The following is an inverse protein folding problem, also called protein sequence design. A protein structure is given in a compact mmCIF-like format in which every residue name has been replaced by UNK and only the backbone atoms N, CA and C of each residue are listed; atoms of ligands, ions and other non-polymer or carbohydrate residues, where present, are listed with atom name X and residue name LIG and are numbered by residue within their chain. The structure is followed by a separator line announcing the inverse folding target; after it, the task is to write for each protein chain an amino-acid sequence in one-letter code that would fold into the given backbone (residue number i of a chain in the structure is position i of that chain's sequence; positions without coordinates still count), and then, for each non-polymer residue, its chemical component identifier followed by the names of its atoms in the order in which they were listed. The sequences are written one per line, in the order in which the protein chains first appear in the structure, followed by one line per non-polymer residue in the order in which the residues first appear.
data_IF_636298501449
#
_entry.id   IF_636298501449
#
_cell.length_a   1.000
_cell.length_b   1.000
_cell.length_c   1.000
_cell.angle_alpha   90.00
_cell.angle_beta   90.00
_cell.angle_gamma   90.00
#
_symmetry.space_group_name_H-M   'P 1'
#
loop_
_entity.id
_entity.type
_entity.pdbx_description
1 polymer ?
#
# COMPACT_ATOMS: atom_id res chain seq x y z
N UNK A 1 1.97 -10.92 -26.70
CA UNK A 1 1.28 -10.54 -25.69
C UNK A 1 1.58 -9.96 -24.56
N UNK A 2 1.59 -8.57 -24.60
CA UNK A 2 2.32 -8.24 -23.46
C UNK A 2 1.54 -8.54 -22.35
N UNK A 3 2.51 -8.76 -21.21
CA UNK A 3 2.06 -9.12 -19.91
C UNK A 3 1.76 -7.92 -19.53
N UNK A 4 0.13 -7.40 -19.05
CA UNK A 4 -0.06 -6.12 -18.59
C UNK A 4 0.29 -6.67 -17.18
N UNK A 5 1.35 -5.90 -16.83
CA UNK A 5 1.94 -6.08 -15.32
C UNK A 5 1.04 -5.41 -14.47
N UNK A 6 0.59 -6.12 -12.82
CA UNK A 6 -0.32 -5.65 -11.83
C UNK A 6 0.50 -3.74 -11.39
N UNK A 7 0.27 -2.92 -11.69
CA UNK A 7 0.35 -1.25 -11.33
C UNK A 7 -0.08 -0.94 -9.75
N UNK A 8 0.96 -1.14 -8.91
CA UNK A 8 0.45 -0.70 -7.55
C UNK A 8 0.97 0.34 -7.25
N UNK A 9 0.19 1.69 -6.93
CA UNK A 9 0.79 2.84 -6.49
C UNK A 9 0.04 3.27 -5.12
N UNK A 10 1.24 3.86 -4.84
CA UNK A 10 1.19 4.37 -3.13
C UNK A 10 0.92 6.23 -3.70
N UNK A 11 -0.67 6.66 -2.77
CA UNK A 11 -0.62 7.52 -2.34
C UNK A 11 -0.37 8.24 -1.31
N UNK A 12 0.62 8.60 -0.62
CA UNK A 12 1.19 9.55 0.37
C UNK A 12 2.39 10.43 -0.01
N UNK A 13 1.89 11.22 1.02
CA UNK A 13 3.27 12.61 1.05
C UNK A 13 4.52 12.16 1.69
N UNK A 14 4.83 11.19 2.13
CA UNK A 14 5.86 10.17 2.83
C UNK A 14 6.08 9.39 1.97
N UNK A 15 7.61 8.83 1.84
CA UNK A 15 7.49 8.08 0.92
C UNK A 15 7.99 6.45 1.99
N UNK A 16 8.08 6.72 3.23
CA UNK A 16 8.35 6.00 4.13
C UNK A 16 7.79 4.74 3.84
N UNK A 17 6.06 4.35 3.40
CA UNK A 17 5.50 3.33 3.44
C UNK A 17 5.37 2.46 2.14
N UNK A 18 6.39 3.30 1.37
CA UNK A 18 6.95 2.22 0.03
C UNK A 18 7.77 1.93 0.41
N UNK A 19 8.81 3.02 0.86
CA UNK A 19 9.89 2.24 1.39
C UNK A 19 10.39 0.64 2.48
N UNK A 20 9.39 0.85 3.49
CA UNK A 20 8.56 -0.58 3.84
C UNK A 20 7.97 -1.32 3.19
N UNK A 21 7.27 -0.89 1.80
CA UNK A 21 6.62 -2.22 1.37
C UNK A 21 7.69 -2.78 0.33
N UNK A 22 8.58 -2.33 -0.10
CA UNK A 22 9.41 -2.82 -1.01
C UNK A 22 10.37 -3.39 -0.32
N UNK A 23 10.57 -3.12 0.97
CA UNK A 23 11.95 -4.02 2.35
C UNK A 23 11.06 -5.72 2.06
N UNK A 24 9.72 -5.45 2.61
CA UNK A 24 9.50 -6.33 2.68
C UNK A 24 8.89 -7.82 1.74
N UNK A 25 8.57 -6.99 0.63
CA UNK A 25 8.42 -7.72 -0.74
C UNK A 25 9.93 -8.21 -1.60
N UNK A 26 10.96 -7.77 -0.94
CA UNK A 26 12.47 -8.11 -0.78
C UNK A 26 12.90 -9.11 0.21
N UNK A 27 12.54 -9.33 1.01
CA UNK A 27 12.19 -9.99 2.28
C UNK A 27 11.93 -11.50 1.59
N UNK A 28 10.71 -11.35 0.93
CA UNK A 28 9.88 -12.54 0.43
C UNK A 28 10.15 -13.05 -0.55
N UNK A 29 11.22 -12.30 -1.64
CA UNK A 29 11.88 -12.74 -2.73
C UNK A 29 11.08 -11.95 -4.01
N UNK A 30 9.96 -11.03 -3.71
CA UNK A 30 8.98 -11.06 -4.41
C UNK A 30 9.50 -9.77 -5.45
N UNK A 31 9.70 -10.44 -6.42
CA UNK A 31 10.31 -8.80 -7.49
C UNK A 31 9.47 -8.24 -8.24
N UNK A 32 9.95 -6.86 -7.96
CA UNK A 32 8.75 -5.41 -8.27
C UNK A 32 9.77 -4.70 -9.16
N UNK A 33 9.28 -4.24 -10.26
CA UNK A 33 9.79 -2.67 -10.78
C UNK A 33 9.47 -1.33 -10.36
N UNK A 34 10.40 -0.94 -9.79
CA UNK A 34 9.79 0.64 -9.55
C UNK A 34 9.75 1.88 -10.53
N UNK A 35 10.33 0.99 -11.83
CA UNK A 35 10.24 2.09 -12.94
C UNK A 35 9.62 1.57 -13.92
N UNK A 36 9.21 2.13 -14.88
CA UNK A 36 8.72 1.58 -15.75
C UNK A 36 9.93 0.96 -16.96
N UNK A 37 10.95 1.22 -16.50
CA UNK A 37 12.23 1.21 -17.34
C UNK A 37 13.11 -0.09 -16.62
N UNK A 38 12.86 -0.39 -15.37
CA UNK A 38 13.12 -1.42 -14.54
C UNK A 38 12.60 -2.83 -15.06
N UNK A 39 10.96 -2.85 -16.01
CA UNK A 39 9.86 -3.80 -15.95
C UNK A 39 10.55 -4.91 -16.42
N UNK A 40 11.97 -5.21 -16.99
CA UNK A 40 11.82 -6.58 -17.41
C UNK A 40 11.54 -8.04 -16.87
N UNK A 41 12.04 -7.27 -15.11
CA UNK A 41 11.48 -8.49 -14.01
C UNK A 41 10.46 -8.41 -13.12
N UNK A 42 9.77 -9.44 -13.10
CA UNK A 42 8.55 -9.50 -11.69
C UNK A 42 7.09 -8.73 -12.57
N UNK A 43 6.15 -9.62 -12.00
CA UNK A 43 4.89 -9.19 -12.19
C UNK A 43 4.07 -7.96 -11.79
N UNK A 44 5.14 -7.52 -10.93
CA UNK A 44 4.23 -6.10 -10.06
C UNK A 44 5.30 -4.83 -10.48
N UNK A 45 4.47 -4.06 -10.95
CA UNK A 45 4.91 -2.35 -10.92
C UNK A 45 5.18 -1.46 -9.60
N UNK A 46 5.87 -1.35 -8.65
CA UNK A 46 5.12 -0.57 -7.23
C UNK A 46 5.68 0.69 -7.52
N UNK A 47 4.68 1.88 -7.41
CA UNK A 47 4.90 3.13 -7.42
C UNK A 47 4.65 4.47 -6.75
N UNK A 48 5.19 5.49 -6.06
CA UNK A 48 5.19 6.05 -5.33
C UNK A 48 4.39 7.69 -5.70
N UNK A 49 3.72 8.06 -5.14
CA UNK A 49 3.61 9.33 -5.29
C UNK A 49 3.23 10.08 -4.06
N UNK A 50 3.41 11.61 -3.87
CA UNK A 50 2.62 12.55 -3.47
C UNK A 50 1.19 13.18 -4.38
N UNK A 51 1.37 13.30 -5.73
CA UNK A 51 0.58 13.78 -6.57
C UNK A 51 -1.11 13.06 -7.03
N UNK A 52 -2.05 13.10 -6.46
CA UNK A 52 -2.82 12.70 -7.06
C UNK A 52 -3.19 12.75 -9.03
N UNK A 53 -2.70 13.48 -9.72
CA UNK A 53 -2.94 13.98 -10.94
C UNK A 53 -1.82 12.95 -11.23
N UNK A 54 -0.64 12.07 -11.20
CA UNK A 54 -0.07 11.40 -11.16
C UNK A 54 -1.04 10.24 -11.51
N UNK A 55 -1.50 10.13 -10.60
CA UNK A 55 -2.53 8.42 -10.87
C UNK A 55 -3.63 8.23 -11.68
N UNK A 56 -3.25 9.56 -12.49
CA UNK A 56 -3.79 9.13 -13.96
C UNK A 56 -3.18 8.97 -14.99
N UNK A 57 -2.38 9.36 -15.16
CA UNK A 57 -1.00 8.18 -16.16
C UNK A 57 -0.94 7.05 -15.66
N UNK A 58 -0.79 6.87 -13.92
CA UNK A 58 -0.54 5.35 -13.91
C UNK A 58 -1.52 4.17 -13.96
N UNK A 59 -2.59 4.56 -14.13
CA UNK A 59 -3.80 3.66 -14.07
C UNK A 59 -3.83 2.51 -12.96
N UNK A 60 -3.88 3.02 -11.54
CA UNK A 60 -4.08 1.68 -10.77
C UNK A 60 -4.19 0.37 -11.49
N UNK A 61 -4.03 -0.94 -10.88
CA UNK A 61 -4.57 -1.92 -10.37
C UNK A 61 -5.30 -2.07 -8.99
N UNK A 62 -4.19 -1.64 -8.04
CA UNK A 62 -4.01 -1.45 -6.96
C UNK A 62 -3.46 0.12 -6.26
N UNK A 63 -4.35 0.84 -5.55
CA UNK A 63 -4.14 1.80 -5.38
C UNK A 63 -4.33 2.04 -3.42
N UNK A 64 -3.00 2.56 -2.94
CA UNK A 64 -3.00 2.39 -1.77
C UNK A 64 -2.44 3.89 -1.18
N UNK A 65 -4.00 4.59 -0.16
CA UNK A 65 -4.05 5.72 0.30
C UNK A 65 -3.18 5.96 1.92
N UNK A 66 -2.04 6.23 2.09
CA UNK A 66 -1.72 6.33 3.63
C UNK A 66 -2.12 7.44 4.15
N UNK A 67 -2.13 7.34 5.37
CA UNK A 67 -2.47 7.96 6.74
C UNK A 67 -2.44 9.57 6.26
N UNK A 68 -1.27 10.27 5.44
CA UNK A 68 -0.97 11.80 5.01
C UNK A 68 -2.18 12.08 4.05
N UNK A 69 -2.78 11.14 3.32
CA UNK A 69 -3.65 11.73 2.43
C UNK A 69 -5.21 12.61 2.79
N UNK A 70 -5.00 13.56 1.93
CA UNK A 70 -6.09 14.39 2.30
C UNK A 70 -7.38 13.46 1.51
N UNK A 71 -8.83 13.55 1.62
CA UNK A 71 -9.82 13.58 1.02
C UNK A 71 -9.80 13.29 -0.30
N UNK A 72 -9.74 15.27 -0.59
CA UNK A 72 -9.33 15.87 -1.91
C UNK A 72 -8.51 14.52 -3.18
N UNK A 73 -7.18 14.65 -2.30
CA UNK A 73 -5.90 14.04 -3.27
C UNK A 73 -6.80 12.08 -3.78
N UNK A 74 -7.60 11.55 -2.55
CA UNK A 74 -8.16 10.39 -2.53
C UNK A 74 -9.23 10.11 -3.81
N UNK A 75 -10.07 11.15 -3.64
CA UNK A 75 -11.08 11.94 -4.32
C UNK A 75 -10.66 11.97 -5.80
N UNK A 76 -9.70 12.59 -6.02
CA UNK A 76 -9.38 12.69 -7.67
C UNK A 76 -8.32 11.59 -8.05
N UNK A 77 -7.54 10.99 -7.44
CA UNK A 77 -7.00 9.79 -7.26
C UNK A 77 -8.09 8.65 -7.86
N UNK A 78 -9.00 7.93 -7.34
CA UNK A 78 -10.36 7.01 -7.15
C UNK A 78 -10.81 6.81 -8.62
N UNK A 79 -10.90 7.96 -9.50
CA UNK A 79 -11.54 7.82 -10.74
C UNK A 79 -10.82 6.84 -11.69
N UNK A 80 -9.59 6.84 -11.56
CA UNK A 80 -8.58 5.92 -12.19
C UNK A 80 -8.23 5.16 -12.05
N UNK A 81 -8.59 4.20 -10.65
CA UNK A 81 -8.56 2.77 -10.16
C UNK A 81 -8.71 2.22 -11.38
N UNK A 82 -8.08 0.98 -11.81
CA UNK A 82 -8.59 -0.28 -12.73
C UNK A 82 -9.82 -0.88 -12.63
N UNK A 83 -10.55 -1.30 -13.37
CA UNK A 83 -12.04 -1.87 -13.41
C UNK A 83 -11.39 -3.44 -12.35
N UNK A 84 -12.09 -3.79 -11.73
CA UNK A 84 -11.47 -4.97 -10.95
C UNK A 84 -10.47 -4.89 -9.70
N UNK A 85 -10.14 -3.84 -9.65
CA UNK A 85 -8.92 -3.07 -8.94
C UNK A 85 -8.99 -3.23 -7.32
N UNK A 86 -8.43 -2.91 -6.48
CA UNK A 86 -8.34 -2.76 -5.02
C UNK A 86 -7.89 -1.32 -4.87
N UNK A 87 -8.94 -0.79 -4.36
CA UNK A 87 -8.11 0.51 -3.07
C UNK A 87 -8.58 -0.11 -1.76
N UNK A 88 -7.18 0.84 -0.92
CA UNK A 88 -6.69 0.28 0.54
C UNK A 88 -6.63 1.35 0.55
N UNK A 89 -6.99 2.17 1.97
CA UNK A 89 -7.34 3.46 2.94
C UNK A 89 -7.96 3.35 3.87
N UNK A 90 -7.20 4.58 4.38
CA UNK A 90 -7.52 4.70 6.10
C UNK A 90 -9.43 4.92 6.32
N UNK A 91 -10.09 4.29 7.62
CA UNK A 91 -11.25 4.39 7.88
C UNK A 91 -11.73 5.36 7.84
N UNK A 92 -11.49 6.35 7.97
CA UNK A 92 -11.89 8.05 8.34
C UNK A 92 -12.73 8.23 6.69
N UNK A 93 -12.03 7.93 5.89
CA UNK A 93 -12.77 7.98 4.40
C UNK A 93 -13.86 6.68 4.23
N UNK A 94 -13.89 6.12 4.68
CA UNK A 94 -14.63 5.14 4.40
C UNK A 94 -16.67 5.25 3.87
N UNK A 95 -16.98 6.51 4.65
CA UNK A 95 -18.22 6.74 4.49
C UNK A 95 -17.95 8.22 2.79
N UNK A 96 -16.98 8.49 2.64
CA UNK A 96 -16.41 9.80 1.74
C UNK A 96 -17.24 8.76 0.36
N UNK A 97 -18.43 9.83 -0.42
CA UNK A 97 -18.59 9.71 -1.63
C UNK A 97 -18.18 9.60 -2.61
N UNK A 98 -17.13 8.80 -3.19
CA UNK A 98 -16.05 8.92 -4.74
C UNK A 98 -17.53 8.54 -6.03
N UNK A 99 -17.61 9.18 -6.51
CA UNK A 99 -18.30 9.09 -7.75
C UNK A 99 -17.46 8.04 -8.60
N UNK A 100 -17.59 6.97 -9.18
CA UNK A 100 -16.63 5.89 -10.10
C UNK A 100 -17.60 5.43 -11.15
N UNK A 101 -17.63 5.20 -12.03
CA UNK A 101 -18.20 4.60 -13.37
C UNK A 101 -17.67 2.91 -12.99
N UNK A 102 -16.22 2.53 -12.21
CA UNK A 102 -15.61 1.50 -12.10
C UNK A 102 -15.80 0.90 -10.99
N UNK A 103 -15.77 -0.96 -11.16
CA UNK A 103 -15.98 -1.38 -9.87
C UNK A 103 -14.82 -1.57 -9.67
N UNK A 104 -14.30 -1.33 -8.36
CA UNK A 104 -12.89 -2.07 -7.35
C UNK A 104 -13.32 -2.36 -5.77
N UNK A 105 -12.76 -3.32 -5.60
CA UNK A 105 -12.80 -4.19 -4.04
C UNK A 105 -12.15 -2.72 -3.10
N UNK A 106 -12.71 -2.57 -2.13
CA UNK A 106 -12.64 -1.10 -1.01
C UNK A 106 -11.94 -1.79 0.34
N UNK A 107 -10.95 -1.55 0.72
CA UNK A 107 -10.33 -2.18 1.84
C UNK A 107 -10.02 -0.74 3.09
N UNK A 108 -10.75 -1.52 4.35
CA UNK A 108 -10.08 -0.02 4.87
C UNK A 108 -9.36 0.02 6.33
N UNK A 109 -8.60 0.77 6.37
CA UNK A 109 -7.80 0.02 7.18
C UNK A 109 -7.59 1.32 8.65
N UNK A 110 -6.74 0.93 10.07
CA UNK A 110 -6.70 2.12 11.29
C UNK A 110 -5.08 1.47 11.36
N UNK A 111 -4.81 2.82 11.79
CA UNK A 111 -3.90 2.58 12.54
C UNK A 111 -3.68 1.43 13.58
N UNK A 112 -2.01 1.12 13.67
CA UNK A 112 -2.00 -0.13 14.63
C UNK A 112 -2.18 0.73 16.05
N UNK A 113 -2.40 -0.50 16.75
CA UNK A 113 -2.86 -0.12 18.57
C UNK A 113 -0.80 -0.41 19.10
N UNK A 114 -0.11 0.71 19.40
CA UNK A 114 0.92 1.07 20.05
C UNK A 114 0.95 0.28 21.42
N UNK A 115 1.91 -0.59 21.82
CA UNK A 115 2.35 -0.65 23.60
C UNK A 115 2.87 -0.20 23.99
N UNK A 116 3.95 0.29 23.14
CA UNK A 116 5.18 1.24 23.60
C UNK A 116 5.72 2.25 22.31
N UNK A 117 6.28 3.10 22.26
CA UNK A 117 7.07 3.61 20.96
C UNK A 117 7.70 3.01 20.28
N UNK A 118 7.90 1.77 20.35
CA UNK A 118 9.00 0.57 19.46
C UNK A 118 8.30 -0.90 19.20
N UNK A 119 6.73 -0.86 20.20
CA UNK A 119 6.29 -2.05 20.04
C UNK A 119 5.05 -1.82 19.34
N UNK A 120 3.69 -2.77 18.89
CA UNK A 120 2.54 -2.67 18.29
C UNK A 120 1.96 -4.22 18.99
N UNK A 121 0.66 -3.82 18.97
CA UNK A 121 -0.23 -5.44 19.31
C UNK A 121 0.08 -5.67 17.66
N UNK A 122 -0.29 -6.81 17.35
CA UNK A 122 -0.67 -7.99 16.61
C UNK A 122 -1.40 -9.31 16.92
N UNK A 123 -2.06 -9.78 15.78
CA UNK A 123 -2.43 -11.45 15.93
C UNK A 123 -1.67 -12.56 16.47
N UNK A 124 -0.41 -12.00 15.91
CA UNK A 124 0.46 -13.19 16.34
C UNK A 124 1.60 -12.60 17.67
N UNK A 125 0.95 -11.56 18.16
CA UNK A 125 1.40 -10.98 19.62
C UNK A 125 2.37 -10.11 19.08
N UNK A 126 2.84 -9.34 20.45
CA UNK A 126 3.71 -8.14 20.64
C UNK A 126 4.80 -8.18 19.40
N UNK A 127 4.87 -7.17 18.62
CA UNK A 127 5.83 -6.57 17.03
C UNK A 127 6.45 -5.62 17.03
N UNK A 128 7.77 -5.61 16.98
CA UNK A 128 8.58 -4.77 17.35
C UNK A 128 8.32 -3.43 15.70
N UNK A 129 8.31 -2.14 16.20
CA UNK A 129 8.12 -1.06 14.90
C UNK A 129 9.28 0.11 15.35
N UNK A 130 10.78 -0.13 15.19
CA UNK A 130 11.48 0.75 14.61
C UNK A 130 11.51 1.40 13.69
N UNK A 131 10.53 1.56 12.78
CA UNK A 131 9.86 2.31 11.96
C UNK A 131 9.97 3.73 12.02
N UNK A 132 9.92 4.40 10.34
CA UNK A 132 9.25 6.24 10.45
C UNK A 132 7.86 5.82 11.17
N UNK A 133 7.53 7.11 11.86
CA UNK A 133 6.22 7.21 12.60
C UNK A 133 5.53 7.02 11.26
N UNK A 134 5.46 7.72 9.58
CA UNK A 134 4.21 7.30 9.10
C UNK A 134 4.16 6.30 8.38
N UNK A 135 5.24 5.47 8.28
CA UNK A 135 5.05 3.87 7.78
C UNK A 135 4.59 3.09 8.98
N UNK A 136 4.91 3.54 9.97
CA UNK A 136 3.91 2.69 11.26
C UNK A 136 2.56 3.10 11.06
N UNK A 137 2.08 4.49 10.79
CA UNK A 137 0.68 4.44 10.92
C UNK A 137 0.13 3.75 9.69
N UNK A 138 0.56 3.28 8.84
CA UNK A 138 0.49 2.64 7.66
C UNK A 138 0.36 1.08 7.56
N UNK A 139 0.86 0.66 9.04
CA UNK A 139 1.47 -1.00 8.71
C UNK A 139 0.09 -1.55 8.55
N UNK A 140 -1.31 -1.49 8.97
CA UNK A 140 -2.02 -2.27 9.23
C UNK A 140 -2.66 -2.17 7.27
N UNK A 141 -2.35 -1.17 6.36
CA UNK A 141 -2.87 -0.70 5.51
C UNK A 141 -1.67 -1.80 4.36
N UNK A 142 -0.39 -1.61 5.10
CA UNK A 142 0.46 -2.34 4.47
C UNK A 142 0.52 -3.97 4.39
N UNK A 143 -0.29 -4.25 5.78
CA UNK A 143 -0.44 -5.04 5.65
C UNK A 143 -1.84 -6.16 4.50
N UNK A 144 -2.68 -5.20 4.53
CA UNK A 144 -3.90 -5.66 3.58
C UNK A 144 -2.83 -5.76 1.90
N UNK A 145 -2.23 -4.57 2.02
CA UNK A 145 -1.19 -4.47 0.55
C UNK A 145 -0.58 -5.72 -0.01
N UNK A 146 0.34 -5.97 0.97
CA UNK A 146 1.00 -6.85 1.32
C UNK A 146 0.37 -8.38 0.87
N UNK A 147 -1.15 -8.39 1.30
CA UNK A 147 -2.09 -9.30 0.91
C UNK A 147 -2.06 -9.83 -0.63
N UNK A 148 -1.82 -8.61 -1.19
CA UNK A 148 -2.57 -8.35 -3.00
C UNK A 148 -1.04 -9.24 -3.87
N UNK A 149 -0.18 -9.50 -3.48
CA UNK A 149 1.23 -9.89 -3.57
C UNK A 149 1.29 -11.25 -3.20
N UNK A 150 0.24 -12.21 -2.23
CA UNK A 150 0.20 -13.33 -1.85
C UNK A 150 1.16 -13.76 -0.56
N UNK A 151 1.45 -12.11 0.33
CA UNK A 151 1.97 -11.91 1.54
C UNK A 151 1.04 -12.33 2.78
N UNK A 152 0.43 -13.43 3.57
CA UNK A 152 -0.28 -13.64 4.48
C UNK A 152 0.19 -13.12 5.59
N UNK A 153 -0.87 -13.06 6.46
CA UNK A 153 -0.40 -12.12 8.09
C UNK A 153 0.26 -12.35 8.34
N UNK A 154 0.41 -13.69 8.98
CA UNK A 154 1.75 -14.46 9.85
C UNK A 154 3.12 -14.00 9.25
N UNK A 155 3.74 -14.71 7.92
CA UNK A 155 4.54 -13.97 7.09
C UNK A 155 4.88 -12.19 7.08
N UNK A 156 3.75 -11.86 6.96
CA UNK A 156 4.13 -10.51 6.94
C UNK A 156 4.12 -9.69 8.30
N UNK A 157 4.21 -10.00 9.29
CA UNK A 157 4.68 -9.39 10.98
C UNK A 157 5.75 -10.79 10.95
N UNK A 158 6.44 -11.20 10.90
CA UNK A 158 7.22 -11.93 10.66
C UNK A 158 8.38 -11.45 9.99
N UNK A 159 8.41 -10.53 7.95
CA UNK A 159 8.91 -9.67 8.24
C UNK A 159 9.31 -8.57 8.84
N UNK A 160 8.31 -7.97 9.82
CA UNK A 160 9.05 -6.82 10.06
C UNK A 160 9.54 -6.96 11.17
N UNK A 161 9.23 -8.40 11.78
CA UNK A 161 10.83 -8.46 12.90
C UNK A 161 12.11 -8.61 12.35
N UNK A 162 12.27 -9.40 11.48
CA UNK A 162 13.79 -9.06 10.52
C UNK A 162 14.04 -7.98 9.81
N UNK A 163 13.58 -7.51 9.44
CA UNK A 163 13.97 -6.18 8.36
C UNK A 163 14.25 -4.77 9.57
N UNK A 164 13.81 -4.64 10.73
CA UNK A 164 14.65 -3.56 11.38
C UNK A 164 15.50 -2.77 10.71
#
# INVERSE_FOLDING_TARGET
MEHKKTRVLLLDTNSESADLLLRILDFHGIQTATSAEAAETGDFLVQYTANAEAVSAAKPNILFAGSSCTEDMLSAAVPFISDGGVLIFPTPFADCNWETSTFFRKLTYEAPILISSDMMESPIGPVPVSFPTAAVENIIGLQLLAQQFGIMEEPFYESLTEIQ
#
